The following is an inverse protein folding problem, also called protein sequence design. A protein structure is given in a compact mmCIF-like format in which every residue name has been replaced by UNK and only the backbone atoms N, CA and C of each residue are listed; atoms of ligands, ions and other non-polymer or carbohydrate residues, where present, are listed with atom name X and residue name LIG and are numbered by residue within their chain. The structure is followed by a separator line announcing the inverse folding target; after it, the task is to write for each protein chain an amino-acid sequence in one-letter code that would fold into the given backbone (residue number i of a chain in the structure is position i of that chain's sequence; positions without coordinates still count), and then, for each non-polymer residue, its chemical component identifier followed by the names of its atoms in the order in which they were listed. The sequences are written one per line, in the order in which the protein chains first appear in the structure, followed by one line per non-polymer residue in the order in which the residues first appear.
data_IF_859147028000
#
_entry.id   IF_859147028000
#
_cell.length_a   1.000
_cell.length_b   1.000
_cell.length_c   1.000
_cell.angle_alpha   90.00
_cell.angle_beta   90.00
_cell.angle_gamma   90.00
#
_symmetry.space_group_name_H-M   'P 1'
#
loop_
_entity.id
_entity.type
_entity.pdbx_description
1 polymer ?
#
# COMPACT_ATOMS: atom_id res chain seq x y z
N UNK A 1 34.79 2.62 39.89
CA UNK A 1 34.62 1.40 39.23
C UNK A 1 32.78 1.52 39.51
N UNK A 2 32.22 2.28 38.52
CA UNK A 2 31.67 1.71 37.12
C UNK A 2 31.01 -0.23 37.77
N UNK A 3 29.29 0.02 37.33
CA UNK A 3 28.61 0.20 36.75
C UNK A 3 27.45 -0.51 37.25
N UNK A 4 26.22 -0.04 37.22
CA UNK A 4 25.67 -0.37 35.92
C UNK A 4 23.74 0.30 36.12
N UNK A 5 23.76 1.61 35.80
CA UNK A 5 21.95 1.66 36.10
C UNK A 5 21.65 0.84 34.94
N UNK A 6 20.60 -0.18 35.82
CA UNK A 6 19.43 -0.51 34.88
C UNK A 6 18.99 0.53 33.65
N UNK A 7 19.66 0.69 32.35
CA UNK A 7 18.90 1.49 31.79
C UNK A 7 17.03 0.88 31.14
N UNK A 8 16.10 1.46 32.31
CA UNK A 8 14.74 0.72 31.62
C UNK A 8 14.50 1.53 30.53
N UNK A 9 14.58 0.76 29.53
CA UNK A 9 14.01 0.60 28.50
C UNK A 9 12.64 1.43 28.21
N UNK A 10 11.81 2.00 27.84
CA UNK A 10 10.64 2.93 27.73
C UNK A 10 10.43 2.84 27.01
N UNK A 11 9.37 1.13 26.75
CA UNK A 11 8.76 1.30 25.98
C UNK A 11 7.61 2.42 24.97
N UNK A 12 8.19 2.73 24.13
CA UNK A 12 7.49 3.65 23.36
C UNK A 12 6.37 3.64 23.51
N UNK A 13 5.25 3.93 24.18
CA UNK A 13 3.17 3.62 24.37
C UNK A 13 3.40 4.55 23.75
N UNK A 14 2.93 3.99 22.18
CA UNK A 14 2.24 4.68 21.03
C UNK A 14 0.97 5.12 21.46
N UNK A 15 1.03 6.36 21.75
CA UNK A 15 -0.25 7.01 21.97
C UNK A 15 -1.12 6.77 21.24
N UNK A 16 -2.24 5.91 21.37
CA UNK A 16 -3.98 5.30 20.05
C UNK A 16 -3.71 6.67 18.94
N UNK A 17 -3.40 8.23 20.00
CA UNK A 17 -3.68 9.79 19.01
C UNK A 17 -2.35 9.52 18.21
N UNK A 18 -1.08 9.31 18.17
CA UNK A 18 -0.58 8.90 17.27
C UNK A 18 -0.48 7.47 15.59
N UNK A 19 -0.96 6.56 16.91
CA UNK A 19 -1.06 6.08 15.55
C UNK A 19 -2.83 6.17 14.80
N UNK A 20 -3.75 6.69 15.25
CA UNK A 20 -4.64 7.34 14.15
C UNK A 20 -4.04 8.65 13.35
N UNK A 21 -2.85 9.37 13.72
CA UNK A 21 -2.58 10.32 13.05
C UNK A 21 -1.59 9.34 11.86
N UNK A 22 -0.62 8.61 11.95
CA UNK A 22 0.17 7.91 11.24
C UNK A 22 -1.07 7.35 10.21
N UNK A 23 -2.72 6.66 10.47
CA UNK A 23 -3.37 6.34 9.66
C UNK A 23 -3.78 7.34 9.04
N UNK A 24 -4.04 8.54 9.32
CA UNK A 24 -3.92 9.61 8.38
C UNK A 24 -2.93 9.91 7.39
N UNK A 25 -1.94 9.97 7.27
CA UNK A 25 -0.54 10.31 6.95
C UNK A 25 -0.29 9.05 5.89
N UNK A 26 -0.81 8.18 5.76
CA UNK A 26 -0.23 6.78 4.77
C UNK A 26 -1.69 7.01 4.11
N UNK A 27 -3.27 6.94 4.49
CA UNK A 27 -4.34 7.42 3.70
C UNK A 27 -4.10 8.07 2.40
N UNK A 28 -3.44 9.65 3.55
CA UNK A 28 -3.59 11.10 1.87
C UNK A 28 -2.49 10.39 1.39
N UNK A 29 -1.18 9.95 1.83
CA UNK A 29 -0.24 9.54 0.60
C UNK A 29 -0.82 8.80 -0.35
N UNK A 30 -1.59 7.74 -0.12
CA UNK A 30 -2.06 6.85 -1.19
C UNK A 30 -3.33 7.77 -2.01
N UNK A 31 -3.71 9.06 -1.20
CA UNK A 31 -4.69 9.57 -2.28
C UNK A 31 -3.99 10.94 -2.97
N UNK A 32 -2.92 11.05 -3.28
CA UNK A 32 -2.30 11.99 -3.82
C UNK A 32 -2.21 11.72 -5.11
N UNK A 33 -1.84 10.34 -5.58
CA UNK A 33 -1.09 10.07 -6.53
C UNK A 33 -2.69 10.19 -7.83
N UNK A 34 -3.93 10.12 -7.56
CA UNK A 34 -5.11 9.89 -8.00
C UNK A 34 -5.44 11.24 -8.09
N UNK A 35 -4.92 12.47 -7.88
CA UNK A 35 -5.27 13.89 -7.45
C UNK A 35 -4.21 14.69 -8.27
N UNK A 36 -3.41 14.25 -8.60
CA UNK A 36 -2.37 14.40 -9.46
C UNK A 36 -2.79 14.22 -10.52
N UNK A 37 -3.01 13.01 -10.86
CA UNK A 37 -3.84 11.96 -12.66
C UNK A 37 -4.78 13.15 -12.47
N UNK A 38 -5.82 13.23 -12.06
CA UNK A 38 -6.77 14.13 -12.37
C UNK A 38 -6.51 15.16 -12.62
N UNK A 39 -5.91 15.61 -11.89
CA UNK A 39 -5.33 17.48 -12.16
C UNK A 39 -4.65 17.60 -13.68
N UNK A 40 -3.81 16.35 -14.03
CA UNK A 40 -3.00 16.63 -15.26
C UNK A 40 -3.64 16.15 -16.68
N UNK A 41 -5.07 15.27 -15.59
CA UNK A 41 -5.40 14.98 -17.51
C UNK A 41 -6.97 15.90 -17.77
N UNK A 42 -7.03 16.83 -16.73
CA UNK A 42 -7.88 17.83 -17.21
C UNK A 42 -7.30 18.57 -17.66
N UNK A 43 -5.74 19.51 -16.97
CA UNK A 43 -4.76 20.53 -18.03
C UNK A 43 -5.27 20.29 -19.36
N UNK A 44 -5.23 18.64 -19.31
CA UNK A 44 -5.10 18.61 -21.23
C UNK A 44 -6.45 18.78 -21.52
N UNK A 45 -7.37 18.31 -21.22
CA UNK A 45 -8.83 18.98 -21.90
C UNK A 45 -9.03 20.20 -21.70
N UNK A 46 -8.55 21.14 -20.78
CA UNK A 46 -9.05 22.34 -20.87
C UNK A 46 -8.09 23.11 -21.92
N UNK A 47 -6.81 22.57 -22.13
CA UNK A 47 -5.98 23.38 -23.20
C UNK A 47 -6.56 23.31 -24.68
N UNK A 48 -7.38 21.82 -25.01
CA UNK A 48 -7.69 21.21 -26.09
C UNK A 48 -9.27 22.00 -26.03
N UNK A 49 -9.97 22.79 -25.25
CA UNK A 49 -11.13 23.55 -25.42
C UNK A 49 -12.34 22.58 -25.37
N UNK A 50 -12.01 21.60 -24.53
CA UNK A 50 -13.35 21.02 -23.95
C UNK A 50 -14.40 20.89 -23.22
N UNK A 51 -15.24 20.75 -23.65
CA UNK A 51 -16.46 20.43 -22.07
C UNK A 51 -15.98 20.15 -21.14
N UNK A 52 -15.40 21.12 -19.75
CA UNK A 52 -15.04 20.50 -18.41
C UNK A 52 -15.82 19.88 -17.81
N UNK A 53 -17.05 20.04 -17.65
CA UNK A 53 -18.52 18.91 -16.93
C UNK A 53 -18.03 17.61 -17.56
N UNK A 54 -18.12 17.28 -18.76
CA UNK A 54 -17.88 15.94 -19.51
C UNK A 54 -16.69 15.12 -18.92
N UNK A 55 -15.47 16.21 -18.84
CA UNK A 55 -14.39 15.88 -18.84
C UNK A 55 -13.80 15.54 -17.50
N UNK A 56 -14.36 16.05 -16.26
CA UNK A 56 -14.47 15.99 -15.39
C UNK A 56 -15.05 14.56 -15.11
N UNK A 57 -16.23 14.30 -15.15
CA UNK A 57 -16.88 12.86 -15.18
C UNK A 57 -16.18 11.51 -15.79
N UNK A 58 -15.86 11.75 -17.37
CA UNK A 58 -14.91 11.32 -17.49
C UNK A 58 -14.05 10.37 -16.81
N UNK A 59 -12.89 11.69 -16.77
CA UNK A 59 -11.41 11.10 -15.88
C UNK A 59 -12.16 10.60 -14.50
N UNK A 60 -13.04 10.92 -14.29
CA UNK A 60 -13.33 10.68 -12.77
C UNK A 60 -13.65 8.79 -12.62
N UNK A 61 -14.72 8.71 -13.62
CA UNK A 61 -14.87 7.35 -13.63
C UNK A 61 -14.06 6.03 -14.12
N UNK A 62 -13.04 7.27 -15.76
CA UNK A 62 -11.96 6.43 -15.68
C UNK A 62 -11.07 5.46 -14.33
N UNK A 63 -10.74 7.07 -13.69
CA UNK A 63 -9.49 6.83 -12.59
C UNK A 63 -10.37 5.52 -11.81
N UNK A 64 -11.57 5.86 -11.60
CA UNK A 64 -12.37 4.85 -9.82
C UNK A 64 -12.79 3.34 -11.01
N UNK A 65 -12.92 3.40 -12.52
CA UNK A 65 -12.90 1.87 -12.97
C UNK A 65 -11.54 1.66 -12.92
N UNK A 66 -10.04 2.32 -13.13
CA UNK A 66 -8.84 1.72 -13.38
C UNK A 66 -8.22 1.32 -11.82
N UNK A 67 -8.70 1.92 -10.75
CA UNK A 67 -8.79 2.09 -9.65
C UNK A 67 -8.64 0.35 -9.30
N UNK A 68 -10.71 0.28 -9.69
CA UNK A 68 -10.82 -0.97 -9.22
C UNK A 68 -10.30 -2.62 -10.20
N UNK A 69 -9.74 -1.83 -11.09
CA UNK A 69 -9.46 -3.19 -11.95
C UNK A 69 -8.01 -3.41 -11.73
N UNK A 70 -7.01 -2.29 -11.54
CA UNK A 70 -6.05 -2.54 -10.97
C UNK A 70 -5.68 -2.82 -9.70
N UNK A 71 -6.36 -2.60 -8.48
CA UNK A 71 -6.47 -3.43 -7.22
C UNK A 71 -6.92 -4.65 -7.41
N UNK A 72 -8.27 -5.24 -7.95
CA UNK A 72 -8.72 -5.92 -8.33
C UNK A 72 -7.58 -7.04 -8.61
N UNK A 73 -7.26 -6.64 -10.22
CA UNK A 73 -5.87 -7.78 -10.91
C UNK A 73 -4.99 -7.89 -9.81
N UNK A 74 -4.42 -6.47 -9.57
CA UNK A 74 -2.81 -6.93 -8.99
C UNK A 74 -3.01 -7.96 -7.51
N UNK A 75 -4.32 -7.08 -6.49
CA UNK A 75 -4.25 -7.72 -5.23
C UNK A 75 -4.87 -9.34 -5.48
N UNK A 76 -5.83 -9.63 -6.39
CA UNK A 76 -6.74 -10.91 -6.61
C UNK A 76 -5.51 -11.98 -6.97
N UNK A 77 -5.06 -11.54 -7.81
CA UNK A 77 -3.52 -12.31 -8.53
C UNK A 77 -2.77 -12.58 -7.63
N UNK A 78 -2.19 -11.52 -6.67
CA UNK A 78 -1.49 -12.14 -5.59
C UNK A 78 -2.11 -12.72 -4.58
N UNK A 79 -3.32 -12.66 -4.00
CA UNK A 79 -4.30 -13.75 -3.28
C UNK A 79 -4.39 -14.99 -3.74
N UNK A 80 -5.01 -15.21 -5.20
CA UNK A 80 -4.97 -16.11 -5.66
C UNK A 80 -3.77 -17.01 -6.10
N UNK A 81 -2.64 -16.89 -6.08
CA UNK A 81 -1.58 -17.10 -6.61
C UNK A 81 -1.10 -17.47 -5.40
N UNK A 82 -1.36 -17.33 -4.39
CA UNK A 82 -0.65 -17.35 -3.07
C UNK A 82 -1.74 -18.89 -2.07
N UNK A 83 -2.45 -19.17 -2.99
CA UNK A 83 -3.21 -20.41 -2.42
C UNK A 83 -2.43 -21.79 -2.64
N UNK A 84 -2.30 -22.46 -1.34
CA UNK A 84 -1.14 -23.20 -1.04
C UNK A 84 -2.05 -24.69 -0.56
N UNK A 85 -2.21 -25.12 -1.68
CA UNK A 85 -2.48 -26.71 -1.14
C UNK A 85 -4.10 -27.09 -0.27
N UNK A 86 -4.84 -26.24 -0.09
CA UNK A 86 -6.29 -26.29 0.51
C UNK A 86 -6.75 -25.32 1.73
N UNK A 87 -5.79 -24.40 1.77
CA UNK A 87 -5.69 -23.51 2.96
C UNK A 87 -5.93 -22.26 2.03
N UNK A 88 -6.48 -21.77 0.83
CA UNK A 88 -6.66 -20.56 0.22
C UNK A 88 -7.01 -19.14 1.47
N UNK A 89 -6.00 -18.13 1.02
CA UNK A 89 -6.54 -16.89 1.95
C UNK A 89 -5.18 -16.19 2.78
N UNK A 90 -5.21 -15.08 3.04
CA UNK A 90 -4.43 -14.54 3.93
C UNK A 90 -3.49 -15.55 5.10
N UNK A 91 -3.64 -16.60 5.45
CA UNK A 91 -3.51 -17.30 6.42
C UNK A 91 -2.32 -18.20 5.95
N UNK A 92 -2.79 -18.82 4.62
CA UNK A 92 -1.48 -18.63 4.07
C UNK A 92 -0.21 -18.11 3.50
N UNK A 93 -0.58 -16.76 3.56
CA UNK A 93 0.34 -15.66 3.27
C UNK A 93 1.41 -15.32 4.06
N UNK A 94 0.67 -15.43 5.30
CA UNK A 94 1.35 -15.32 6.91
C UNK A 94 1.88 -16.14 7.40
N UNK A 95 1.72 -17.57 6.76
CA UNK A 95 2.31 -18.80 7.01
C UNK A 95 3.78 -18.52 6.13
N UNK A 96 3.59 -18.26 5.07
CA UNK A 96 4.81 -18.61 3.68
C UNK A 96 5.41 -17.41 3.88
N UNK A 97 5.19 -15.69 4.51
CA UNK A 97 6.17 -15.06 4.95
C UNK A 97 6.68 -15.34 6.11
N UNK A 98 6.50 -15.89 7.01
CA UNK A 98 7.13 -16.73 8.63
C UNK A 98 8.00 -17.63 8.12
N UNK A 99 7.47 -18.95 7.52
CA UNK A 99 8.49 -19.66 6.91
C UNK A 99 9.55 -19.27 6.04
N UNK A 100 9.35 -18.04 5.27
CA UNK A 100 10.13 -17.97 4.00
C UNK A 100 11.53 -16.99 5.27
N UNK A 101 10.87 -15.95 5.92
CA UNK A 101 11.84 -15.88 6.90
C UNK A 101 12.85 -16.51 7.75
N UNK A 102 11.95 -17.40 7.78
CA UNK A 102 12.67 -18.86 8.97
C UNK A 102 13.81 -19.22 8.29
N UNK A 103 13.78 -19.68 7.08
CA UNK A 103 14.27 -20.73 6.41
C UNK A 103 15.22 -19.75 5.46
N UNK A 104 15.36 -18.67 5.02
CA UNK A 104 16.47 -17.88 3.75
C UNK A 104 16.53 -15.97 4.29
N UNK A 105 16.00 -16.09 5.41
CA UNK A 105 16.63 -14.50 6.19
C UNK A 105 16.91 -13.55 4.87
N UNK A 106 18.49 -13.82 4.55
CA UNK A 106 18.77 -12.89 3.52
C UNK A 106 18.41 -12.85 1.85
N UNK A 107 18.27 -13.77 1.43
CA UNK A 107 17.56 -14.17 -0.03
C UNK A 107 16.26 -13.38 0.18
N UNK A 108 15.40 -13.67 1.33
CA UNK A 108 13.91 -13.66 0.83
C UNK A 108 13.78 -12.17 1.12
N UNK A 109 14.75 -10.96 1.73
CA UNK A 109 15.03 -9.72 2.21
C UNK A 109 15.24 -9.41 0.94
N UNK A 110 16.64 -10.01 -0.16
CA UNK A 110 16.90 -9.35 -1.14
C UNK A 110 15.63 -9.27 -2.73
N UNK A 111 14.98 -10.76 -2.21
CA UNK A 111 13.90 -10.72 -3.25
C UNK A 111 12.40 -9.30 -2.97
N UNK A 112 12.33 -9.17 -1.58
CA UNK A 112 11.38 -8.29 -1.47
C UNK A 112 11.91 -6.82 -1.69
N UNK A 113 13.35 -6.57 -1.50
CA UNK A 113 13.75 -5.27 -2.25
C UNK A 113 13.52 -4.97 -3.62
N UNK A 114 13.57 -6.10 -4.46
CA UNK A 114 13.31 -5.96 -5.58
C UNK A 114 12.11 -6.07 -6.00
N UNK A 115 11.05 -6.26 -5.59
CA UNK A 115 9.68 -6.59 -5.88
C UNK A 115 9.10 -5.10 -4.80
N UNK A 116 9.52 -4.51 -4.99
CA UNK A 116 8.68 -3.28 -3.81
C UNK A 116 8.99 -1.72 -4.75
#
# INVERSE_FOLDING_TARGET
MASQQVQSSERPQASVKLAFASIGVVFGDIGTSPLYAMREALHHVVAAGGDLRFAVLGVASLLIWSLILVVTLKYVILLMRADNHGEGGILSLVVLVETVFRRKGGVALGLGLIGA
#
